data_IF_066852420389
#
_entry.id   IF_066852420389
#
_cell.length_a   1.000
_cell.length_b   1.000
_cell.length_c   1.000
_cell.angle_alpha   90.00
_cell.angle_beta   90.00
_cell.angle_gamma   90.00
#
_symmetry.space_group_name_H-M   'P 1'
#
loop_
_entity.id
_entity.type
_entity.pdbx_description
1 polymer ?
#
# COMPACT_ATOMS: atom_id res chain seq x y z
N UNK A 1 -18.63 17.97 -6.29
CA UNK A 1 -18.12 16.91 -5.06
C UNK A 1 -16.98 16.08 -5.71
N UNK A 2 -15.45 16.44 -5.34
CA UNK A 2 -14.89 15.41 -5.94
C UNK A 2 -14.34 14.11 -5.11
N UNK A 3 -15.19 12.69 -6.02
CA UNK A 3 -14.85 11.62 -5.55
C UNK A 3 -13.46 11.24 -5.24
N UNK A 4 -13.08 11.57 -4.06
CA UNK A 4 -11.84 10.56 -3.29
C UNK A 4 -11.93 9.28 -3.61
N UNK A 5 -10.93 8.50 -3.74
CA UNK A 5 -10.66 7.31 -3.70
C UNK A 5 -11.28 6.75 -2.45
N UNK A 6 -11.70 7.06 -1.74
CA UNK A 6 -12.39 6.59 -0.42
C UNK A 6 -13.84 6.92 -0.43
N UNK A 7 -14.34 8.10 -0.70
CA UNK A 7 -15.68 8.04 -0.64
C UNK A 7 -16.65 7.05 -1.01
N UNK A 8 -16.56 6.38 -2.16
CA UNK A 8 -17.42 5.01 -2.68
C UNK A 8 -17.22 4.07 -1.19
N UNK A 9 -15.91 3.83 -0.80
CA UNK A 9 -15.61 3.02 0.35
C UNK A 9 -16.42 3.46 1.32
N UNK A 10 -16.39 4.87 2.07
CA UNK A 10 -17.12 5.50 3.25
C UNK A 10 -18.63 5.13 2.82
N UNK A 11 -19.41 5.57 1.48
CA UNK A 11 -20.51 5.19 1.24
C UNK A 11 -20.70 3.37 1.31
N UNK A 12 -20.44 2.51 1.19
CA UNK A 12 -20.56 1.13 1.64
C UNK A 12 -19.76 1.06 2.90
N UNK A 13 -19.43 1.77 3.80
CA UNK A 13 -18.99 1.11 5.15
C UNK A 13 -19.90 1.95 5.97
N UNK A 14 -20.99 2.92 5.36
CA UNK A 14 -22.24 3.79 5.90
C UNK A 14 -23.41 2.32 5.31
N UNK A 15 -23.58 2.09 4.24
CA UNK A 15 -24.55 0.74 3.92
C UNK A 15 -24.47 -0.60 4.67
N UNK A 16 -22.68 -1.22 5.03
CA UNK A 16 -22.72 -2.25 4.99
C UNK A 16 -21.59 -1.90 6.30
N UNK A 17 -22.12 -1.73 7.89
CA UNK A 17 -21.55 -0.95 8.50
C UNK A 17 -20.18 -2.39 9.16
N UNK A 18 -18.52 -2.41 9.38
CA UNK A 18 -17.87 -3.30 9.91
C UNK A 18 -18.64 -3.85 11.39
N UNK A 19 -17.93 -4.84 11.90
CA UNK A 19 -18.07 -5.67 12.98
C UNK A 19 -17.69 -4.55 13.82
N UNK A 20 -19.03 -4.26 14.84
CA UNK A 20 -18.62 -3.20 16.06
C UNK A 20 -17.34 -3.45 16.65
N UNK A 21 -16.49 -4.63 16.72
CA UNK A 21 -15.25 -4.92 17.03
C UNK A 21 -14.16 -3.98 16.26
N UNK A 22 -14.29 -3.99 15.17
CA UNK A 22 -13.82 -2.91 13.96
C UNK A 22 -13.51 -1.58 14.40
N UNK A 23 -15.20 -1.05 14.66
CA UNK A 23 -15.14 0.22 15.37
C UNK A 23 -14.52 0.51 16.66
N UNK A 24 -15.06 -0.05 17.70
CA UNK A 24 -14.24 -0.36 18.82
C UNK A 24 -12.60 0.18 18.59
N UNK A 25 -12.17 -0.99 17.76
CA UNK A 25 -10.54 -1.11 17.61
C UNK A 25 -10.16 0.79 17.13
N UNK A 26 -10.99 1.12 15.97
CA UNK A 26 -10.75 2.44 14.89
C UNK A 26 -10.67 3.02 16.25
N UNK A 27 -11.37 3.59 17.14
CA UNK A 27 -11.65 3.86 18.08
C UNK A 27 -10.33 4.24 18.93
N UNK A 28 -9.96 3.21 19.13
CA UNK A 28 -8.64 2.83 20.10
C UNK A 28 -7.68 3.74 19.96
N UNK A 29 -7.47 3.13 18.66
CA UNK A 29 -6.40 3.32 17.61
C UNK A 29 -6.25 5.03 17.33
N UNK A 30 -7.53 5.62 17.38
CA UNK A 30 -7.51 7.46 17.48
C UNK A 30 -7.11 7.86 18.75
N UNK A 31 -7.96 7.09 19.88
CA UNK A 31 -7.16 7.48 21.18
C UNK A 31 -5.42 7.28 20.97
N UNK A 32 -5.19 6.65 20.95
CA UNK A 32 -3.88 6.00 21.01
C UNK A 32 -2.49 6.89 19.98
N UNK A 33 -3.04 7.76 18.91
CA UNK A 33 -2.46 8.23 18.13
C UNK A 33 -2.58 9.96 18.50
N UNK A 34 -3.47 10.29 19.53
CA UNK A 34 -3.59 11.43 20.26
C UNK A 34 -2.70 11.79 21.48
N UNK A 35 -2.53 10.16 22.28
CA UNK A 35 -1.45 9.90 23.30
C UNK A 35 -0.05 9.59 22.95
N UNK A 36 0.18 9.56 21.43
CA UNK A 36 1.74 8.96 21.28
C UNK A 36 2.04 7.80 21.92
N UNK A 37 1.03 6.83 22.27
CA UNK A 37 1.83 5.71 22.72
C UNK A 37 2.50 4.58 21.67
N UNK A 38 3.47 3.90 22.72
CA UNK A 38 4.44 2.99 22.10
C UNK A 38 3.89 1.46 22.27
N UNK A 39 3.33 1.24 23.09
CA UNK A 39 2.82 -0.29 23.81
C UNK A 39 0.99 0.44 23.12
N UNK A 40 0.66 -0.61 22.69
CA UNK A 40 -0.39 -0.32 21.31
C UNK A 40 -1.91 -1.44 22.09
N UNK A 41 -2.76 -0.75 23.02
CA UNK A 41 -4.30 -1.45 23.04
C UNK A 41 -4.96 -2.40 22.16
N UNK A 42 -5.04 -1.25 21.15
CA UNK A 42 -5.86 -1.74 19.90
C UNK A 42 -4.94 -2.58 18.58
N UNK A 43 -5.40 -3.07 17.65
CA UNK A 43 -4.75 -3.65 16.77
C UNK A 43 -4.65 -3.18 15.76
N UNK A 44 -4.08 -3.48 14.73
CA UNK A 44 -3.89 -3.22 13.25
C UNK A 44 -5.06 -2.54 12.57
N UNK A 45 -4.80 -1.16 12.17
CA UNK A 45 -6.32 -1.04 11.27
C UNK A 45 -6.31 -1.29 9.77
N UNK A 46 -4.78 -2.23 9.02
CA UNK A 46 -4.82 -2.67 8.04
C UNK A 46 -4.11 -3.64 8.27
N UNK A 47 -4.56 -5.01 7.91
CA UNK A 47 -3.39 -5.75 7.51
C UNK A 47 -3.07 -6.09 6.43
N UNK A 48 -1.74 -6.31 5.78
CA UNK A 48 -1.30 -6.10 4.13
C UNK A 48 -0.34 -7.76 3.93
N UNK A 49 -1.15 -8.45 3.66
CA UNK A 49 -0.74 -10.05 2.99
C UNK A 49 -0.05 -9.92 1.76
N UNK A 50 1.03 -10.56 1.64
CA UNK A 50 2.14 -11.08 1.11
C UNK A 50 1.58 -12.51 0.70
N UNK A 51 0.49 -12.46 -0.19
CA UNK A 51 -0.47 -13.97 -0.10
C UNK A 51 0.38 -15.18 -1.52
N UNK A 52 1.84 -14.57 -2.05
CA UNK A 52 2.29 -15.47 -2.86
C UNK A 52 3.93 -14.55 -2.68
N UNK A 53 4.81 -15.43 -3.13
CA UNK A 53 6.44 -14.75 -3.41
C UNK A 53 6.66 -14.92 -5.00
N UNK A 54 5.72 -14.96 -5.75
CA UNK A 54 5.63 -15.04 -7.06
C UNK A 54 5.18 -13.62 -8.15
N UNK A 55 6.38 -13.15 -9.12
CA UNK A 55 6.11 -12.19 -9.73
C UNK A 55 6.31 -12.63 -11.35
N UNK A 56 5.89 -12.47 -11.89
CA UNK A 56 5.69 -12.21 -13.99
C UNK A 56 6.51 -10.94 -14.37
N UNK A 57 7.60 -10.35 -13.76
CA UNK A 57 8.45 -9.14 -13.78
C UNK A 57 9.59 -8.93 -12.67
N UNK A 58 10.58 -8.50 -13.45
CA UNK A 58 11.48 -8.30 -12.66
C UNK A 58 11.97 -6.95 -12.37
N UNK A 59 11.52 -6.15 -11.93
CA UNK A 59 11.97 -4.66 -11.60
C UNK A 59 13.05 -3.96 -11.05
N UNK A 60 13.82 -3.60 -11.61
CA UNK A 60 15.16 -2.96 -10.99
C UNK A 60 14.62 -2.34 -9.74
N UNK A 61 14.15 -1.58 -9.68
CA UNK A 61 13.52 -0.76 -8.24
C UNK A 61 12.41 -1.51 -6.82
N UNK A 62 12.71 -2.94 -7.51
CA UNK A 62 11.49 -3.69 -6.71
C UNK A 62 12.24 -3.94 -5.21
N UNK A 63 11.60 -3.33 -4.43
CA UNK A 63 12.67 -3.52 -2.56
C UNK A 63 12.28 -5.09 -2.46
N UNK A 64 11.51 -5.70 -3.09
CA UNK A 64 11.21 -7.30 -2.12
C UNK A 64 12.00 -8.06 -3.84
N UNK A 65 12.67 -7.69 -4.19
CA UNK A 65 13.10 -8.64 -5.34
C UNK A 65 13.76 -9.81 -5.26
N UNK A 66 14.47 -10.14 -4.02
CA UNK A 66 15.29 -10.55 -3.59
C UNK A 66 14.43 -11.71 -2.53
N UNK A 67 12.92 -11.19 -2.59
CA UNK A 67 12.36 -12.26 -1.58
C UNK A 67 11.55 -13.30 -2.81
N UNK A 68 11.27 -12.33 -3.85
CA UNK A 68 10.37 -13.25 -5.18
C UNK A 68 11.18 -14.54 -5.65
N UNK A 69 10.20 -15.02 -6.81
CA UNK A 69 10.67 -16.02 -7.28
C UNK A 69 11.48 -16.87 -7.36
N UNK A 70 11.80 -17.17 -5.80
CA UNK A 70 12.78 -18.06 -5.21
C UNK A 70 12.39 -19.63 -5.29
N UNK A 71 13.13 -20.57 -5.51
CA UNK A 71 12.63 -22.06 -5.68
C UNK A 71 11.81 -22.30 -4.74
N UNK A 72 11.97 -21.74 -3.64
CA UNK A 72 10.21 -22.34 -2.98
C UNK A 72 9.66 -21.16 -2.48
N UNK A 73 9.14 -20.37 -3.38
CA UNK A 73 8.18 -19.19 -3.51
C UNK A 73 6.63 -20.31 -3.62
N UNK A 74 6.31 -21.72 -4.04
CA UNK A 74 5.36 -21.92 -3.94
C UNK A 74 5.10 -22.53 -2.53
N UNK A 75 6.02 -22.48 -1.55
CA UNK A 75 5.22 -22.68 -0.15
C UNK A 75 5.28 -21.07 0.60
N UNK A 76 4.69 -20.21 -0.04
CA UNK A 76 4.75 -18.61 0.54
C UNK A 76 2.97 -18.47 -0.54
N UNK A 77 2.32 -19.48 -0.95
CA UNK A 77 1.35 -19.11 -1.18
C UNK A 77 0.22 -19.73 -0.09
N UNK A 78 -0.37 -18.45 0.16
CA UNK A 78 -1.60 -18.00 1.33
C UNK A 78 -2.52 -19.38 0.53
N UNK A 79 -3.19 -20.77 1.52
CA UNK A 79 -4.13 -21.07 1.01
C UNK A 79 -5.28 -20.30 1.85
N UNK A 80 -6.83 -20.63 1.45
CA UNK A 80 -7.96 -20.08 1.39
C UNK A 80 -8.11 -20.03 3.46
N UNK A 81 -7.94 -21.82 3.72
CA UNK A 81 -8.19 -21.92 5.30
C UNK A 81 -7.01 -21.02 6.19
N UNK A 82 -6.04 -21.06 5.81
CA UNK A 82 -5.26 -20.08 6.36
C UNK A 82 -5.36 -19.11 6.13
N UNK A 83 -6.20 -17.99 4.95
CA UNK A 83 -6.90 -16.73 5.53
C UNK A 83 -7.97 -16.81 6.27
N UNK A 84 -8.79 -17.49 6.52
CA UNK A 84 -9.94 -17.85 6.68
C UNK A 84 -9.01 -18.00 8.91
N UNK A 85 -7.99 -18.97 8.83
CA UNK A 85 -7.76 -18.77 10.22
C UNK A 85 -7.02 -17.22 10.76
N UNK A 86 -6.23 -16.89 9.90
CA UNK A 86 -6.05 -15.25 9.96
C UNK A 86 -7.13 -14.23 10.36
N UNK A 87 -8.43 -14.44 9.53
CA UNK A 87 -9.54 -13.37 9.45
C UNK A 87 -10.47 -14.15 11.13
N UNK A 88 -10.32 -14.73 11.43
CA UNK A 88 -10.90 -15.11 12.55
C UNK A 88 -10.15 -14.89 13.93
N UNK A 89 -8.77 -14.97 14.07
CA UNK A 89 -7.94 -14.48 14.73
C UNK A 89 -8.68 -13.29 15.92
N UNK A 90 -7.81 -12.67 16.78
CA UNK A 90 -8.29 -11.60 17.29
C UNK A 90 -7.82 -10.23 16.72
N UNK A 91 -6.61 -10.12 15.94
CA UNK A 91 -6.58 -8.92 15.27
C UNK A 91 -7.51 -9.48 13.54
N UNK A 92 -7.90 -10.07 12.91
CA UNK A 92 -8.00 -10.24 11.76
C UNK A 92 -9.48 -10.19 12.17
N UNK A 93 -10.85 -10.26 12.99
CA UNK A 93 -11.54 -9.75 13.63
C UNK A 93 -11.52 -8.46 13.88
N UNK A 94 -10.80 -7.58 14.20
CA UNK A 94 -11.14 -6.13 14.22
C UNK A 94 -10.07 -5.06 13.38
N UNK A 95 -9.00 -5.75 12.47
CA UNK A 95 -8.99 -4.86 11.14
C UNK A 95 -9.89 -4.57 10.81
N UNK A 96 -10.02 -3.30 9.85
CA UNK A 96 -10.86 -3.11 9.36
C UNK A 96 -9.97 -2.79 7.58
N UNK A 97 -9.26 -2.71 7.33
CA UNK A 97 -8.73 -3.23 5.62
C UNK A 97 -7.91 -3.98 5.91
N UNK A 98 -8.24 -4.80 4.58
CA UNK A 98 -7.05 -6.13 4.11
C UNK A 98 -6.67 -5.52 2.65
N UNK A 99 -5.43 -5.53 2.97
CA UNK A 99 -4.51 -5.67 1.61
C UNK A 99 -3.79 -6.76 1.00
N UNK A 100 -3.81 -6.95 -0.40
CA UNK A 100 -3.59 -8.52 -1.23
C UNK A 100 -2.13 -7.93 -1.80
N UNK A 101 -1.45 -7.60 -1.34
CA UNK A 101 0.08 -7.66 -2.47
C UNK A 101 1.02 -9.44 -2.45
N UNK A 102 1.91 -9.12 -2.60
CA UNK A 102 2.94 -10.69 -3.51
C UNK A 102 3.75 -9.87 -4.25
N UNK A 103 4.18 -10.92 -4.82
CA UNK A 103 5.10 -10.39 -6.20
C UNK A 103 3.54 -9.62 -6.72
N UNK A 104 3.04 -10.69 -7.94
CA UNK A 104 1.88 -9.87 -8.86
C UNK A 104 1.33 -10.96 -7.84
N UNK A 105 -0.07 -9.96 -7.44
CA UNK A 105 -1.08 -11.11 -6.83
C UNK A 105 -2.44 -11.82 -7.63
N UNK A 106 -2.60 -11.55 -8.69
CA UNK A 106 -3.50 -12.13 -9.74
C UNK A 106 -2.78 -13.94 -10.40
N UNK A 107 -1.59 -13.83 -9.72
CA UNK A 107 -0.55 -15.98 -10.42
C UNK A 107 -0.94 -16.03 -9.61
N UNK A 108 -1.64 -15.67 -8.56
CA UNK A 108 -2.54 -16.30 -7.10
C UNK A 108 -3.73 -17.47 -7.03
N UNK A 109 -3.90 -18.67 -7.25
CA UNK A 109 -5.17 -19.04 -8.30
C UNK A 109 -6.02 -19.14 -7.10
N UNK A 110 -6.18 -18.58 -5.57
CA UNK A 110 -7.35 -18.56 -5.00
C UNK A 110 -7.47 -16.21 -4.76
N UNK A 111 -6.86 -15.73 -5.45
CA UNK A 111 -7.24 -14.22 -5.35
C UNK A 111 -8.33 -13.86 -5.36
N UNK A 112 -9.57 -14.55 -6.74
CA UNK A 112 -10.79 -13.68 -6.29
C UNK A 112 -11.61 -14.65 -5.24
N UNK A 113 -11.44 -15.51 -4.83
CA UNK A 113 -11.85 -16.26 -3.40
C UNK A 113 -11.34 -15.42 -2.20
N UNK A 114 -10.46 -14.82 -2.39
CA UNK A 114 -10.12 -14.15 -0.93
C UNK A 114 -10.90 -12.46 -1.31
N UNK A 115 -10.55 -11.79 -2.26
CA UNK A 115 -11.52 -10.88 -2.54
C UNK A 115 -13.15 -11.08 -1.96
N UNK A 116 -13.82 -12.47 -2.92
CA UNK A 116 -15.21 -12.45 -2.39
C UNK A 116 -15.19 -12.91 -0.54
N UNK A 117 -14.24 -13.34 0.07
CA UNK A 117 -14.04 -13.59 1.23
C UNK A 117 -14.01 -12.66 2.17
N UNK A 118 -13.21 -11.50 1.84
CA UNK A 118 -13.01 -10.29 2.45
C UNK A 118 -14.37 -9.61 2.54
N UNK A 119 -14.95 -9.24 1.30
CA UNK A 119 -16.28 -8.66 1.33
C UNK A 119 -17.39 -8.91 1.85
N UNK A 120 -17.14 -10.83 1.86
CA UNK A 120 -18.70 -11.26 2.97
C UNK A 120 -18.03 -10.62 4.29
N UNK A 121 -17.24 -10.84 4.61
CA UNK A 121 -16.47 -10.10 5.97
C UNK A 121 -16.54 -8.39 6.63
N UNK A 122 -17.30 -7.68 5.16
CA UNK A 122 -17.66 -6.18 5.48
C UNK A 122 -16.11 -5.74 5.38
N UNK A 123 -14.78 -6.24 5.26
CA UNK A 123 -13.66 -5.98 5.36
C UNK A 123 -13.38 -4.61 4.19
N UNK A 124 -12.65 -3.66 3.92
CA UNK A 124 -11.87 -2.46 2.90
C UNK A 124 -10.88 -3.57 1.99
N UNK A 125 -11.43 -3.92 0.96
CA UNK A 125 -10.64 -4.98 0.43
C UNK A 125 -9.65 -4.31 -0.80
N UNK A 126 -8.33 -4.43 -0.80
CA UNK A 126 -7.37 -3.25 -1.45
C UNK A 126 -6.35 -4.62 -2.35
N UNK A 127 -6.63 -4.08 -3.56
CA UNK A 127 -5.05 -5.17 -4.37
C UNK A 127 -4.57 -4.10 -5.53
N UNK A 128 -3.15 -4.45 -5.62
CA UNK A 128 -2.45 -3.83 -6.39
C UNK A 128 -1.60 -5.17 -7.37
N UNK A 129 -1.58 -4.39 -8.42
CA UNK A 129 -1.33 -5.16 -9.69
C UNK A 129 -0.60 -4.79 -10.98
N UNK A 130 0.43 -5.30 -11.62
CA UNK A 130 1.20 -4.81 -12.55
C UNK A 130 0.19 -4.58 -14.20
N UNK A 131 -0.71 -4.97 -14.09
CA UNK A 131 -1.61 -5.35 -15.27
C UNK A 131 -1.84 -6.28 -16.20
N UNK A 132 -0.42 -6.49 -16.19
CA UNK A 132 -0.05 -7.85 -17.44
C UNK A 132 -0.54 -9.12 -17.76
N UNK A 133 -1.30 -9.75 -16.55
CA UNK A 133 -1.87 -10.78 -16.40
C UNK A 133 -3.30 -10.98 -16.75
N UNK A 134 -4.18 -9.22 -16.59
CA UNK A 134 -5.64 -9.16 -16.30
C UNK A 134 -6.36 -9.30 -17.90
N UNK A 135 -6.17 -10.12 -18.67
CA UNK A 135 -6.53 -10.48 -19.94
C UNK A 135 -7.73 -11.27 -19.91
N UNK A 136 -8.74 -11.09 -21.12
CA UNK A 136 -9.89 -12.24 -21.30
C UNK A 136 -10.64 -12.56 -20.09
N UNK A 137 -10.76 -13.84 -19.59
CA UNK A 137 -11.79 -14.22 -18.88
C UNK A 137 -11.26 -13.48 -17.28
N UNK A 138 -9.76 -13.71 -16.95
CA UNK A 138 -9.21 -13.03 -15.55
C UNK A 138 -9.84 -11.66 -15.67
N UNK A 139 -9.79 -10.88 -16.74
CA UNK A 139 -10.41 -9.52 -16.13
C UNK A 139 -11.44 -9.05 -16.12
N UNK A 140 -12.72 -10.08 -16.79
CA UNK A 140 -14.07 -10.06 -16.77
C UNK A 140 -14.27 -10.80 -15.28
N UNK A 141 -13.44 -11.88 -14.62
CA UNK A 141 -13.55 -12.14 -13.34
C UNK A 141 -13.57 -10.74 -12.56
N UNK A 142 -11.89 -10.18 -12.30
CA UNK A 142 -12.17 -9.14 -11.62
C UNK A 142 -12.89 -7.93 -11.75
N UNK A 143 -13.41 -8.00 -13.12
CA UNK A 143 -14.44 -6.70 -13.07
C UNK A 143 -15.91 -7.05 -12.41
N UNK A 144 -15.96 -8.82 -12.02
CA UNK A 144 -17.53 -9.06 -11.51
C UNK A 144 -17.08 -9.19 -9.61
N UNK A 145 -15.71 -9.43 -9.56
CA UNK A 145 -15.02 -9.68 -8.03
C UNK A 145 -15.36 -8.45 -7.10
N UNK A 146 -16.15 -8.17 -6.84
CA UNK A 146 -16.30 -7.24 -5.13
C UNK A 146 -14.72 -6.94 -5.10
N UNK A 147 -14.17 -5.99 -4.91
CA UNK A 147 -13.30 -5.23 -4.33
C UNK A 147 -13.25 -3.72 -3.86
N UNK A 148 -12.62 -3.03 -2.89
CA UNK A 148 -12.98 -1.96 -2.40
C UNK A 148 -12.37 -0.81 -3.29
N UNK A 149 -10.92 -1.40 -3.37
CA UNK A 149 -10.04 -0.42 -4.58
C UNK A 149 -8.73 -1.56 -4.96
N UNK A 150 -8.78 -1.08 -6.53
CA UNK A 150 -7.97 -1.50 -7.13
C UNK A 150 -6.93 -0.27 -7.81
N UNK A 151 -5.08 -0.72 -7.22
CA UNK A 151 -4.35 -0.09 -7.71
C UNK A 151 -3.12 -1.04 -8.78
N UNK A 152 -3.41 0.29 -10.03
CA UNK A 152 -2.56 0.12 -11.15
C UNK A 152 -1.31 0.66 -11.24
N UNK A 153 -0.41 -0.70 -11.10
CA UNK A 153 1.03 0.36 -11.53
C UNK A 153 1.51 0.03 -12.84
N UNK A 154 1.82 1.85 -13.22
CA UNK A 154 2.34 2.18 -14.74
C UNK A 154 4.05 2.22 -14.46
N UNK A 155 4.34 1.08 -15.54
CA UNK A 155 5.97 1.02 -15.89
C UNK A 155 6.02 1.50 -17.23
N UNK A 156 7.03 1.56 -17.52
CA UNK A 156 7.33 1.91 -19.09
C UNK A 156 6.59 1.06 -20.26
N UNK A 157 6.54 -0.22 -19.69
CA UNK A 157 6.36 -0.87 -21.20
C UNK A 157 4.87 -1.58 -20.81
N UNK A 158 4.65 -1.44 -19.74
CA UNK A 158 3.20 -2.11 -20.00
C UNK A 158 1.51 -0.64 -19.50
N UNK A 159 1.91 0.11 -20.24
CA UNK A 159 1.04 1.20 -20.48
C UNK A 159 -0.53 0.82 -20.98
N UNK A 160 -0.85 0.42 -22.12
CA UNK A 160 -1.17 -0.71 -23.00
C UNK A 160 -1.94 -1.76 -21.82
N UNK A 161 -1.86 -2.30 -21.21
CA UNK A 161 -2.00 -3.51 -20.13
C UNK A 161 -2.61 -2.14 -19.19
N UNK A 162 -2.05 -1.21 -18.39
CA UNK A 162 -2.83 -0.52 -17.29
C UNK A 162 -4.21 0.48 -18.57
N UNK A 163 -3.96 0.92 -19.77
CA UNK A 163 -4.96 1.17 -20.33
C UNK A 163 -6.42 0.32 -20.42
N UNK A 164 -6.08 -0.93 -20.86
CA UNK A 164 -7.07 -2.19 -21.16
C UNK A 164 -7.75 -2.56 -20.17
N UNK A 165 -7.04 -2.72 -18.59
CA UNK A 165 -7.79 -3.10 -17.72
C UNK A 165 -8.54 -1.47 -17.15
N UNK A 166 -8.06 -0.38 -17.29
CA UNK A 166 -8.74 0.76 -16.40
C UNK A 166 -9.63 0.92 -17.34
N UNK A 167 -10.00 1.07 -18.76
CA UNK A 167 -11.00 1.20 -19.26
C UNK A 167 -11.85 -0.18 -18.80
N UNK A 168 -11.94 -1.25 -18.36
CA UNK A 168 -13.09 -2.00 -18.32
C UNK A 168 -13.56 -1.47 -16.66
N UNK A 169 -12.28 -1.15 -16.04
CA UNK A 169 -12.77 -0.55 -15.00
C UNK A 169 -13.79 0.88 -14.63
N UNK A 170 -13.74 1.34 -15.28
CA UNK A 170 -14.52 2.18 -15.56
C UNK A 170 -15.62 2.10 -16.53
N UNK A 171 -15.82 1.16 -16.53
CA UNK A 171 -17.10 0.61 -18.04
C UNK A 171 -17.87 -0.28 -16.51
N UNK A 172 -17.35 -0.80 -15.69
CA UNK A 172 -17.76 -1.96 -14.51
C UNK A 172 -18.44 -0.70 -13.19
N UNK A 173 -17.70 0.36 -13.40
CA UNK A 173 -17.63 1.47 -12.12
C UNK A 173 -16.80 1.41 -10.98
N UNK A 174 -16.13 0.19 -11.12
CA UNK A 174 -15.07 0.14 -10.34
C UNK A 174 -14.11 0.93 -9.38
N UNK A 175 -13.80 1.39 -8.33
CA UNK A 175 -13.00 1.77 -7.77
C UNK A 175 -11.50 1.96 -8.22
N UNK A 176 -10.94 2.54 -8.15
CA UNK A 176 -9.52 2.50 -8.69
C UNK A 176 -8.38 3.59 -8.56
N UNK A 177 -7.29 3.60 -8.60
CA UNK A 177 -5.84 4.35 -8.65
C UNK A 177 -4.94 4.02 -9.38
N UNK A 178 -4.17 4.66 -10.22
CA UNK A 178 -2.87 4.59 -10.86
C UNK A 178 -1.84 5.25 -10.24
N UNK A 179 -0.78 3.87 -10.11
CA UNK A 179 0.34 4.20 -9.22
C UNK A 179 1.73 4.70 -10.51
N UNK A 180 2.78 5.24 -10.12
CA UNK A 180 3.76 5.09 -10.64
C UNK A 180 4.99 5.67 -9.86
N UNK A 181 6.11 5.28 -9.89
CA UNK A 181 7.16 5.85 -8.99
C UNK A 181 8.22 7.18 -10.14
N UNK A 182 8.07 7.72 -9.18
CA UNK A 182 9.44 8.94 -10.25
C UNK A 182 10.56 9.25 -9.71
N UNK A 183 11.63 8.66 -10.37
CA UNK A 183 12.95 9.12 -10.22
C UNK A 183 13.37 10.65 -10.26
N UNK A 184 13.97 11.27 -10.01
CA UNK A 184 14.42 12.36 -10.28
C UNK A 184 15.09 12.93 -11.55
N UNK A 185 15.27 12.26 -12.19
CA UNK A 185 15.52 12.10 -13.60
C UNK A 185 14.38 12.23 -14.50
N UNK A 186 13.28 11.99 -14.06
CA UNK A 186 11.84 11.43 -14.88
C UNK A 186 11.05 12.55 -14.30
N UNK A 187 10.95 13.65 -13.77
CA UNK A 187 10.04 14.86 -13.09
C UNK A 187 9.68 15.44 -14.52
N UNK A 188 10.19 15.68 -15.40
CA UNK A 188 9.60 16.35 -16.30
C UNK A 188 8.69 15.11 -17.33
N UNK A 189 8.35 13.73 -17.32
CA UNK A 189 7.51 13.10 -17.72
C UNK A 189 5.96 13.08 -16.97
N UNK A 190 6.51 13.64 -15.35
CA UNK A 190 5.04 14.00 -14.71
C UNK A 190 3.58 14.24 -15.19
N UNK A 191 3.53 15.16 -16.15
CA UNK A 191 2.73 15.98 -16.98
C UNK A 191 2.47 15.18 -18.02
N UNK A 192 2.93 14.12 -18.57
CA UNK A 192 2.92 12.82 -19.65
C UNK A 192 1.83 11.65 -18.90
N UNK A 193 2.60 11.06 -17.26
CA UNK A 193 1.88 10.48 -16.45
C UNK A 193 0.56 11.06 -16.39
N UNK A 194 -0.11 12.16 -15.78
CA UNK A 194 -1.14 12.71 -15.64
C UNK A 194 -2.16 12.55 -16.80
N UNK A 195 -1.63 13.31 -18.07
CA UNK A 195 -2.43 13.01 -19.19
C UNK A 195 -3.02 11.71 -19.63
N UNK A 196 -1.66 11.08 -19.10
CA UNK A 196 -2.47 9.29 -19.44
C UNK A 196 -3.40 9.09 -18.59
N UNK A 197 -3.26 9.20 -17.11
CA UNK A 197 -4.14 8.73 -15.94
C UNK A 197 -6.04 9.26 -16.76
N UNK A 198 -5.53 10.25 -17.20
CA UNK A 198 -6.68 11.04 -17.49
C UNK A 198 -7.54 10.51 -18.47
N UNK A 199 -6.69 10.22 -19.61
CA UNK A 199 -7.18 9.58 -20.89
C UNK A 199 -7.65 8.63 -20.89
N UNK A 200 -7.35 7.32 -19.75
CA UNK A 200 -7.78 6.37 -19.26
C UNK A 200 -9.00 6.35 -18.62
N UNK A 201 -9.54 7.49 -17.96
CA UNK A 201 -10.66 7.50 -17.22
C UNK A 201 -10.34 7.71 -15.59
N UNK A 202 -9.15 7.43 -15.20
CA UNK A 202 -8.57 7.89 -13.77
C UNK A 202 -8.97 8.42 -12.95
N UNK A 203 -9.59 8.80 -11.61
CA UNK A 203 -9.51 9.65 -11.09
C UNK A 203 -8.49 10.18 -10.03
N UNK A 204 -8.04 9.02 -9.54
CA UNK A 204 -6.73 9.62 -8.47
C UNK A 204 -5.19 8.68 -9.20
N UNK A 205 -4.56 9.26 -9.27
CA UNK A 205 -2.81 9.12 -9.05
C UNK A 205 -2.26 9.38 -8.36
N UNK A 206 -1.36 8.39 -7.67
CA UNK A 206 -0.56 7.92 -6.74
C UNK A 206 1.00 8.23 -7.29
N UNK A 207 1.64 9.20 -7.19
CA UNK A 207 3.10 9.53 -7.36
C UNK A 207 4.00 9.15 -6.48
N UNK A 208 4.89 7.88 -6.54
CA UNK A 208 5.55 7.84 -4.96
C UNK A 208 6.97 7.72 -5.48
N UNK A 209 7.84 8.78 -4.70
CA UNK A 209 9.16 8.68 -4.78
C UNK A 209 9.50 7.72 -4.68
N UNK A 210 11.13 7.85 -5.65
CA UNK A 210 12.09 6.46 -5.92
C UNK A 210 12.67 5.73 -4.62
N UNK A 211 12.41 4.78 -3.62
CA UNK A 211 13.44 4.68 -2.70
C UNK A 211 14.75 3.88 -3.06
N UNK A 212 15.74 4.10 -3.03
CA UNK A 212 17.14 4.17 -3.18
C UNK A 212 17.62 2.39 -2.23
N UNK A 213 17.89 1.67 -3.50
CA UNK A 213 18.22 0.27 -2.86
C UNK A 213 19.93 -0.07 -2.81
N UNK A 214 20.34 1.10 -3.25
CA UNK A 214 22.05 1.03 -3.01
C UNK A 214 22.58 2.88 -2.98
N UNK A 215 23.79 2.85 -2.71
CA UNK A 215 24.32 4.02 -2.48
C UNK A 215 23.93 5.09 -3.31
N UNK A 216 24.24 4.33 -4.85
CA UNK A 216 24.52 4.93 -6.44
C UNK A 216 22.97 5.28 -6.56
N UNK A 217 21.64 4.43 -6.07
CA UNK A 217 20.17 4.86 -6.24
C UNK A 217 20.10 5.81 -5.72
N UNK A 218 20.57 6.35 -4.75
CA UNK A 218 20.08 7.77 -4.34
C UNK A 218 20.10 9.04 -5.23
N UNK A 219 20.85 8.84 -5.82
CA UNK A 219 20.98 10.54 -7.07
C UNK A 219 19.62 10.25 -7.55
N UNK A 220 18.66 8.66 -7.83
CA UNK A 220 17.05 8.95 -8.55
C UNK A 220 16.65 9.27 -7.25
N UNK A 221 16.69 9.47 -5.66
CA UNK A 221 15.83 9.99 -5.26
C UNK A 221 15.49 11.49 -5.31
N UNK A 222 14.44 11.88 -4.86
CA UNK A 222 13.94 13.38 -5.38
C UNK A 222 14.34 13.86 -3.67
N UNK A 223 14.92 14.66 -3.59
CA UNK A 223 15.08 15.15 -2.28
C UNK A 223 14.34 17.04 -2.53
N UNK A 224 13.97 17.14 -1.28
CA UNK A 224 13.50 18.81 -0.81
C UNK A 224 14.40 20.11 -1.27
N UNK A 225 15.27 19.72 -1.70
CA UNK A 225 15.92 20.78 -3.03
C UNK A 225 16.08 20.47 -3.93
N UNK A 226 15.19 19.39 -4.60
CA UNK A 226 14.83 19.93 -6.35
C UNK A 226 13.79 20.73 -6.74
N UNK A 227 14.20 21.44 -6.98
CA UNK A 227 13.31 22.43 -7.49
C UNK A 227 12.42 22.43 -8.38
N UNK A 228 12.62 21.62 -9.60
CA UNK A 228 12.01 21.04 -10.69
C UNK A 228 10.69 20.87 -10.43
N UNK A 229 10.97 19.79 -9.23
CA UNK A 229 9.84 18.60 -8.42
C UNK A 229 8.49 20.00 -7.90
N UNK A 230 9.17 20.97 -7.25
CA UNK A 230 8.58 22.02 -6.39
C UNK A 230 8.08 22.99 -7.19
N UNK A 231 8.40 23.00 -8.37
CA UNK A 231 7.85 23.43 -9.47
C UNK A 231 6.58 22.80 -10.33
N UNK A 232 6.97 21.34 -10.67
CA UNK A 232 5.98 20.93 -11.13
C UNK A 232 4.84 20.52 -10.31
N UNK A 233 5.19 20.03 -9.11
CA UNK A 233 4.01 20.14 -7.76
C UNK A 233 3.07 20.73 -8.00
N UNK A 234 3.57 21.82 -8.18
CA UNK A 234 2.55 23.26 -7.95
C UNK A 234 1.82 23.66 -9.24
N UNK A 235 2.73 24.15 -10.19
CA UNK A 235 1.74 24.24 -11.07
C UNK A 235 1.07 23.12 -12.15
N UNK A 236 1.42 21.78 -11.83
CA UNK A 236 0.54 20.77 -12.62
C UNK A 236 -0.74 20.53 -11.71
N UNK A 237 -0.43 20.34 -10.17
CA UNK A 237 -1.27 20.62 -9.15
C UNK A 237 -2.45 22.06 -9.44
N UNK A 238 -2.38 23.12 -9.85
CA UNK A 238 -3.20 23.53 -10.13
C UNK A 238 -3.34 23.92 -11.65
N UNK A 239 -2.89 23.50 -12.81
CA UNK A 239 -3.62 22.91 -13.99
C UNK A 239 -4.41 21.81 -14.62
N UNK A 240 -4.27 20.78 -13.83
CA UNK A 240 -5.08 20.00 -13.64
C UNK A 240 -6.32 20.09 -11.85
N UNK A 241 -6.12 21.20 -11.50
CA UNK A 241 -7.58 20.96 -10.40
C UNK A 241 -8.83 20.88 -11.12
N UNK A 242 -9.16 19.86 -9.87
CA UNK A 242 -10.66 18.87 -10.58
C UNK A 242 -10.67 18.26 -12.05
N UNK A 243 -9.35 18.10 -12.20
CA UNK A 243 -9.67 16.90 -13.28
C UNK A 243 -9.43 15.70 -12.93
N UNK A 244 -7.80 15.37 -11.81
CA UNK A 244 -7.59 14.25 -11.03
C UNK A 244 -7.47 15.02 -9.61
N UNK A 245 -7.51 13.94 -9.39
CA UNK A 245 -6.89 13.68 -7.53
C UNK A 245 -5.74 13.43 -7.82
N UNK A 246 -4.32 14.34 -7.71
CA UNK A 246 -3.06 14.13 -7.59
C UNK A 246 -2.34 13.35 -6.14
N UNK A 247 -1.67 12.34 -5.93
CA UNK A 247 -1.43 12.63 -4.55
C UNK A 247 0.26 12.21 -4.75
N UNK A 248 0.67 13.61 -4.37
CA UNK A 248 2.14 14.01 -4.22
C UNK A 248 2.52 13.53 -3.36
N UNK A 249 4.38 12.93 -3.99
CA UNK A 249 4.52 11.59 -2.75
C UNK A 249 5.85 12.89 -1.80
N UNK A 250 5.78 12.47 -0.57
CA UNK A 250 7.16 13.42 -0.31
C UNK A 250 8.72 13.61 -0.62
N UNK A 251 9.20 14.59 -1.08
CA UNK A 251 10.39 14.77 -1.10
C UNK A 251 10.84 14.46 0.18
N UNK A 252 12.06 13.80 -0.11
CA UNK A 252 13.16 13.22 1.04
C UNK A 252 14.01 14.10 1.38
N UNK A 253 14.40 14.60 3.25
CA UNK A 253 14.80 16.05 3.82
C UNK A 253 16.08 15.38 3.65
N UNK A 254 17.01 16.82 3.84
CA UNK A 254 18.19 16.38 3.31
C UNK A 254 18.73 16.60 4.75
N UNK A 255 18.06 17.63 5.58
CA UNK A 255 18.45 17.82 7.13
C UNK A 255 17.43 17.31 7.63
N UNK A 256 17.71 16.90 9.05
CA UNK A 256 16.99 16.37 10.04
C UNK A 256 15.59 16.93 10.09
N UNK A 257 14.53 16.63 10.11
CA UNK A 257 12.87 17.09 10.26
C UNK A 257 12.06 15.85 11.13
N UNK A 258 11.05 16.95 11.55
CA UNK A 258 9.72 15.83 12.48
C UNK A 258 9.31 14.58 11.76
N UNK A 259 9.08 13.91 12.29
CA UNK A 259 9.15 12.52 11.83
C UNK A 259 7.40 12.43 11.97
N UNK A 260 6.66 11.76 10.77
CA UNK A 260 5.28 11.73 10.90
C UNK A 260 4.52 10.25 9.74
N UNK A 261 5.76 9.49 9.81
CA UNK A 261 5.43 8.30 9.53
C UNK A 261 4.11 7.92 10.73
N UNK A 262 3.68 6.93 10.36
CA UNK A 262 2.61 6.11 11.26
C UNK A 262 1.69 4.68 10.84
N UNK A 263 2.66 4.43 9.73
CA UNK A 263 2.64 3.25 9.63
C UNK A 263 2.97 1.70 10.49
N UNK A 264 4.07 1.77 11.01
CA UNK A 264 3.72 1.17 12.62
C UNK A 264 3.02 0.74 13.58
N UNK A 265 2.16 2.17 13.66
CA UNK A 265 0.96 2.24 14.46
C UNK A 265 -0.38 1.91 14.05
N UNK A 266 -0.58 1.31 12.71
CA UNK A 266 -1.92 1.34 12.04
C UNK A 266 -1.39 -0.13 10.72
N UNK A 267 -0.36 0.12 10.30
CA UNK A 267 0.04 -1.40 9.28
C UNK A 267 0.10 -2.41 10.03
N UNK A 268 -0.11 -3.68 9.67
CA UNK A 268 1.05 -5.08 9.66
C UNK A 268 1.15 -5.55 8.26
N UNK A 269 2.48 -6.15 8.19
CA UNK A 269 2.65 -6.70 7.14
C UNK A 269 2.98 -8.17 7.41
N UNK A 270 2.00 -9.22 6.36
CA UNK A 270 2.39 -10.54 6.97
C UNK A 270 2.27 -11.51 5.45
N UNK A 271 3.02 -12.73 5.79
CA UNK A 271 3.26 -13.61 4.83
C UNK A 271 2.73 -14.72 4.95
N UNK A 272 2.28 -15.79 4.43
CA UNK A 272 1.21 -17.12 4.69
C UNK A 272 2.01 -17.73 6.05
N UNK A 273 3.10 -17.88 6.27
CA UNK A 273 3.98 -18.36 7.34
C UNK A 273 3.72 -17.58 8.63
N UNK A 274 2.82 -16.07 8.53
CA UNK A 274 2.62 -15.71 9.68
C UNK A 274 3.94 -15.00 10.20
N UNK A 275 5.00 -14.66 9.16
CA UNK A 275 5.98 -13.95 9.77
C UNK A 275 5.51 -12.71 9.20
N UNK A 276 6.39 -11.82 10.14
CA UNK A 276 5.39 -9.69 10.04
C UNK A 276 6.36 -9.23 9.60
N UNK A 277 6.03 -8.35 8.94
CA UNK A 277 7.07 -6.67 8.68
C UNK A 277 6.54 -5.63 9.00
N UNK A 278 7.19 -4.17 9.55
CA UNK A 278 7.02 -3.63 10.21
C UNK A 278 7.04 -2.19 9.24
N UNK A 279 7.04 -2.47 7.75
CA UNK A 279 6.72 -1.40 6.78
C UNK A 279 6.68 -1.89 5.60
N UNK A 280 6.34 -1.06 4.29
CA UNK A 280 5.87 -1.82 3.03
C UNK A 280 6.98 -2.33 2.89
N UNK A 281 8.27 -1.82 2.81
CA UNK A 281 10.01 -2.03 2.68
C UNK A 281 10.30 -2.72 3.20
N UNK A 282 9.73 -3.59 3.88
CA UNK A 282 10.44 -4.32 4.70
C UNK A 282 10.01 -5.49 4.86
N UNK A 283 10.28 -6.76 3.96
CA UNK A 283 10.25 -7.53 3.53
C UNK A 283 9.80 -8.33 4.83
N UNK A 284 8.57 -9.81 4.66
CA UNK A 284 8.26 -10.46 6.45
C UNK A 284 9.39 -11.12 6.74
N UNK A 285 9.63 -11.16 7.23
CA UNK A 285 11.09 -11.89 8.48
C UNK A 285 10.39 -12.67 9.96
N UNK A 286 10.43 -13.47 10.78
CA UNK A 286 9.71 -13.85 11.85
C UNK A 286 11.09 -13.62 12.91
N UNK A 287 12.23 -13.82 12.63
CA UNK A 287 13.14 -13.64 13.29
C UNK A 287 13.12 -11.83 13.68
N UNK A 288 13.17 -11.13 12.61
CA UNK A 288 13.14 -9.72 13.01
C UNK A 288 11.90 -8.95 13.52
N UNK A 289 11.04 -9.55 13.12
CA UNK A 289 9.66 -8.48 13.43
C UNK A 289 8.69 -9.49 14.00
N UNK A 290 8.85 -11.10 14.50
CA UNK A 290 8.04 -11.34 15.06
C UNK A 290 7.09 -12.37 14.10
N UNK A 291 6.07 -13.44 14.55
CA UNK A 291 5.58 -14.09 14.25
C UNK A 291 3.94 -13.96 14.36
N UNK A 292 2.75 -13.66 13.42
CA UNK A 292 1.67 -13.27 13.26
C UNK A 292 0.73 -14.04 14.57
N UNK A 293 1.01 -15.41 14.35
CA UNK A 293 0.76 -16.09 15.51
C UNK A 293 0.87 -16.26 17.07
N UNK A 294 2.08 -15.55 17.23
CA UNK A 294 2.70 -15.53 18.51
C UNK A 294 1.95 -14.26 19.22
N UNK A 295 1.13 -14.23 20.93
CA UNK A 295 0.82 -13.27 21.94
C UNK A 295 1.36 -12.20 21.64
N UNK A 296 1.43 -11.24 21.45
CA UNK A 296 1.05 -9.37 21.08
C UNK A 296 2.19 -9.47 20.39
N UNK A 297 2.31 -10.15 19.27
CA UNK A 297 2.58 -10.09 18.12
C UNK A 297 2.95 -8.79 17.34
N UNK A 298 1.91 -8.01 17.48
CA UNK A 298 1.52 -7.06 17.34
C UNK A 298 2.13 -5.35 18.19
N UNK A 299 3.01 -5.84 19.19
CA UNK A 299 3.59 -5.02 20.23
C UNK A 299 5.14 -5.68 20.51
N UNK A 300 5.46 -6.46 19.40
CA UNK A 300 6.40 -7.38 19.30
C UNK A 300 7.78 -5.87 19.53
N UNK A 301 8.59 -6.84 20.44
CA UNK A 301 10.32 -5.90 20.83
C UNK A 301 10.49 -4.53 19.29
N UNK A 302 10.72 -5.05 18.35
CA UNK A 302 10.86 -4.05 17.01
C UNK A 302 9.86 -2.91 16.26
N UNK A 303 8.77 -3.59 16.92
CA UNK A 303 7.48 -2.69 16.60
C UNK A 303 7.20 -1.35 17.44
N UNK A 304 7.70 -1.79 19.35
CA UNK A 304 8.19 -0.94 20.07
C UNK A 304 9.45 -0.20 19.93
N UNK A 305 9.64 -0.47 19.69
CA UNK A 305 11.29 0.19 19.69
C UNK A 305 11.42 1.31 18.36
N UNK A 306 10.44 0.65 17.07
CA UNK A 306 10.49 2.02 15.72
C UNK A 306 9.39 2.98 16.39
N UNK A 307 8.33 2.66 17.15
CA UNK A 307 7.31 3.68 17.52
C UNK A 307 8.07 4.51 18.43
N UNK A 308 8.89 4.06 19.46
CA UNK A 308 9.72 5.15 20.35
C UNK A 308 10.28 5.76 19.52
N UNK A 309 11.14 5.08 18.00
CA UNK A 309 11.96 6.10 17.63
C UNK A 309 11.43 6.93 16.07
N UNK A 310 10.13 6.43 16.26
CA UNK A 310 9.19 7.62 15.18
C UNK A 310 8.69 9.07 15.81
N UNK A 311 8.54 8.84 17.36
CA UNK A 311 8.36 9.51 18.34
C UNK A 311 9.02 10.53 18.61
N UNK A 312 10.22 9.82 19.02
CA UNK A 312 11.59 10.71 19.55
C UNK A 312 12.04 11.75 18.25
N UNK A 313 11.66 13.33 18.79
CA UNK A 313 12.34 14.46 17.63
C UNK A 313 13.33 14.19 17.11
N UNK A 314 14.17 13.82 18.70
CA UNK A 314 15.55 14.10 18.10
C UNK A 314 16.62 12.81 17.79
N UNK A 315 15.37 11.66 17.64
CA UNK A 315 16.55 10.81 17.24
C UNK A 315 16.62 10.77 15.95
N UNK A 316 18.22 10.13 15.52
CA UNK A 316 17.85 9.80 13.70
C UNK A 316 16.51 8.59 13.64
N UNK A 317 16.18 8.34 12.34
CA UNK A 317 15.12 7.91 11.70
C UNK A 317 16.27 6.30 11.44
N UNK A 318 15.41 5.14 11.86
CA UNK A 318 15.73 3.84 11.09
C UNK A 318 16.36 4.36 9.52
N UNK A 319 17.44 3.33 9.17
CA UNK A 319 18.39 3.65 7.83
C UNK A 319 17.12 3.11 7.08
N UNK A 320 16.20 2.42 7.13
CA UNK A 320 14.86 1.71 5.88
C UNK A 320 14.18 3.12 6.23
N UNK A 321 13.56 4.23 7.07
CA UNK A 321 13.47 5.59 6.87
C UNK A 321 13.46 6.67 6.07
N UNK A 322 15.25 6.24 6.62
CA UNK A 322 15.75 7.48 5.99
C UNK A 322 15.26 8.48 4.77
N UNK A 323 14.90 7.11 3.71
CA UNK A 323 14.86 7.60 2.11
C UNK A 323 13.05 7.51 1.79
N UNK A 324 12.43 6.95 3.07
CA UNK A 324 10.97 6.43 3.06
C UNK A 324 10.68 7.97 2.47
N UNK A 325 9.28 8.12 1.66
CA UNK A 325 8.35 9.31 1.54
C UNK A 325 7.40 9.39 2.23
N UNK A 326 7.39 8.61 3.51
CA UNK A 326 6.05 8.82 4.26
C UNK A 326 6.67 9.24 5.72
N UNK A 327 8.20 9.20 5.63
CA UNK A 327 8.54 9.78 7.13
C UNK A 327 8.35 10.91 7.48
N UNK A 328 8.42 12.01 6.56
CA UNK A 328 7.94 13.40 6.71
C UNK A 328 6.51 14.07 6.45
N UNK A 329 5.76 12.56 5.96
CA UNK A 329 4.32 13.32 5.85
C UNK A 329 3.58 12.12 5.97
N UNK A 330 2.81 11.70 6.31
CA UNK A 330 1.73 10.45 6.52
C UNK A 330 0.75 10.34 5.18
N UNK A 331 1.08 9.95 4.54
CA UNK A 331 0.84 9.50 3.18
C UNK A 331 -0.69 8.63 2.88
N UNK A 332 -0.36 7.86 4.16
CA UNK A 332 -1.40 7.00 4.05
C UNK A 332 -2.64 7.44 5.16
N UNK A 333 -2.57 8.69 5.75
CA UNK A 333 -4.04 8.93 6.49
C UNK A 333 -4.86 7.84 6.99
N UNK A 334 -5.30 7.20 7.84
CA UNK A 334 -6.28 6.32 7.54
C UNK A 334 -6.92 7.42 9.11
#
# INVERSE_FOLDING_TARGET
MRRSLYFPIIIDLIKRPPNPLVFINYLSYKLAHIRKKIVLKHFPISLVFFINKKCNLTCEFCFTSADLNNSDANSFNLTYDELITFLNSKSGRRTLRVGLLGGEPFLHPEVFSFLDELYKRRKISTVVTNCTLLKGEKLELLCKTPVSAIGLSLYEDNSMDVKRVAEQLVIYKKNFWMQKIIASNEISKIESIIAFAISIGCKNLQLSNYYPMSEEDKALTVYDDNEEYKKASKVLSLKYKGKININWFCAIKRTLAPKKCRIPFNFQYLDNKGSLGACCFLSPNEEKYGNFNTPDSWNAPYYQELRKNLLDENADPFDVCKNCETLHQDLYGV
#
